data_IF_335868823095
#
_entry.id   IF_335868823095
#
_cell.length_a   1.000
_cell.length_b   1.000
_cell.length_c   1.000
_cell.angle_alpha   90.00
_cell.angle_beta   90.00
_cell.angle_gamma   90.00
#
_symmetry.space_group_name_H-M   'P 1'
#
loop_
_entity.id
_entity.type
_entity.pdbx_description
1 polymer ?
#
# COMPACT_ATOMS: atom_id res chain seq x y z
N UNK A 1 -1.69 32.24 -0.48
CA UNK A 1 -1.66 31.12 -1.14
C UNK A 1 -2.75 30.04 -0.82
N UNK A 2 -3.74 29.92 -2.07
CA UNK A 2 -4.43 28.52 -2.51
C UNK A 2 -3.49 27.37 -2.70
N UNK A 3 -3.10 26.37 -1.71
CA UNK A 3 -2.40 25.44 -2.78
C UNK A 3 -3.07 24.41 -3.25
N UNK A 4 -3.04 24.39 -4.63
CA UNK A 4 -4.26 23.27 -5.08
C UNK A 4 -3.29 21.87 -4.77
N UNK A 5 -3.11 21.25 -3.32
CA UNK A 5 -2.89 20.15 -3.59
C UNK A 5 -4.04 18.74 -4.33
N UNK A 6 -4.69 19.57 -4.91
CA UNK A 6 -5.20 18.04 -6.05
C UNK A 6 -4.29 17.64 -6.90
N UNK A 7 -3.23 18.30 -7.50
CA UNK A 7 -1.97 18.24 -8.46
C UNK A 7 -0.78 17.76 -7.67
N UNK A 8 -0.52 17.56 -6.65
CA UNK A 8 0.53 16.86 -5.46
C UNK A 8 -0.27 15.61 -5.43
N UNK A 9 -0.94 15.28 -5.51
CA UNK A 9 -1.43 14.00 -4.96
C UNK A 9 -2.17 12.98 -6.47
N UNK A 10 -1.93 11.56 -6.71
CA UNK A 10 -2.34 10.96 -7.79
C UNK A 10 -3.27 11.18 -7.62
N UNK A 11 -3.98 10.98 -8.86
CA UNK A 11 -5.49 10.80 -8.76
C UNK A 11 -6.80 10.10 -7.95
N UNK A 12 -6.20 8.25 -7.90
CA UNK A 12 -6.87 8.10 -6.73
C UNK A 12 -6.45 8.26 -5.55
N UNK A 13 -5.98 9.42 -4.74
CA UNK A 13 -5.60 9.64 -3.19
C UNK A 13 -6.95 10.62 -3.06
N UNK A 14 -7.66 11.22 -3.25
CA UNK A 14 -8.70 12.18 -3.06
C UNK A 14 -9.63 11.23 -2.96
N UNK A 15 -10.25 10.29 -3.43
CA UNK A 15 -11.52 9.20 -3.00
C UNK A 15 -11.35 8.68 -2.23
N UNK A 16 -9.60 7.63 -1.93
CA UNK A 16 -9.39 7.01 -0.92
C UNK A 16 -9.44 8.03 0.66
N UNK A 17 -8.86 9.09 0.38
CA UNK A 17 -9.16 10.52 1.62
C UNK A 17 -10.57 10.75 2.23
N UNK A 18 -11.74 10.54 0.96
CA UNK A 18 -12.90 10.86 1.50
C UNK A 18 -13.15 9.85 2.05
N UNK A 19 -12.88 8.68 2.03
CA UNK A 19 -13.51 7.25 2.47
C UNK A 19 -12.94 7.10 4.03
N UNK A 20 -11.57 7.47 3.97
CA UNK A 20 -11.14 7.57 5.29
C UNK A 20 -11.43 8.42 6.14
N UNK A 21 -11.92 10.00 5.48
CA UNK A 21 -12.50 11.33 6.36
C UNK A 21 -13.98 10.69 7.04
N UNK A 22 -15.08 10.46 5.92
CA UNK A 22 -16.44 9.98 6.36
C UNK A 22 -16.33 8.77 7.75
N UNK A 23 -15.62 8.05 7.53
CA UNK A 23 -15.42 6.95 8.72
C UNK A 23 -14.62 7.60 9.89
N UNK A 24 -13.67 8.38 9.92
CA UNK A 24 -12.80 8.51 10.97
C UNK A 24 -13.24 9.98 11.57
N UNK A 25 -13.56 10.60 10.86
CA UNK A 25 -14.32 11.79 11.25
C UNK A 25 -15.43 11.66 12.96
N UNK A 26 -16.22 10.79 12.62
CA UNK A 26 -17.20 10.71 13.71
C UNK A 26 -16.65 9.98 15.09
N UNK A 27 -15.73 9.57 14.98
CA UNK A 27 -14.73 8.95 15.39
C UNK A 27 -13.70 9.72 16.17
N UNK A 28 -12.76 10.70 15.98
CA UNK A 28 -12.12 11.62 15.99
C UNK A 28 -12.99 13.02 17.02
N UNK A 29 -14.28 13.13 16.47
CA UNK A 29 -14.94 14.40 17.25
C UNK A 29 -14.86 14.19 18.41
N UNK A 30 -14.32 15.41 18.89
CA UNK A 30 -14.54 15.88 20.44
C UNK A 30 -13.57 15.31 21.33
N UNK A 31 -12.12 14.17 20.54
CA UNK A 31 -11.01 14.03 21.61
C UNK A 31 -9.79 14.45 21.31
N UNK A 32 -10.37 16.60 20.79
CA UNK A 32 -9.16 17.63 21.15
C UNK A 32 -8.47 17.01 19.67
N UNK A 33 -7.07 18.06 19.52
CA UNK A 33 -5.98 17.79 18.65
C UNK A 33 -5.73 15.86 18.46
N UNK A 34 -5.17 15.75 17.33
CA UNK A 34 -5.08 14.57 16.91
C UNK A 34 -3.26 14.72 16.48
N UNK A 35 -2.03 14.04 16.75
CA UNK A 35 -1.04 14.20 16.14
C UNK A 35 -1.09 13.39 15.33
N UNK A 36 -1.29 14.11 13.81
CA UNK A 36 -0.84 13.33 12.54
C UNK A 36 0.73 12.66 12.21
N UNK A 37 0.86 11.31 12.18
CA UNK A 37 2.25 10.65 11.49
C UNK A 37 1.72 10.30 10.09
N UNK A 38 2.93 10.38 9.36
CA UNK A 38 2.69 10.54 7.77
C UNK A 38 4.23 9.44 7.47
N UNK A 39 4.41 8.48 7.33
CA UNK A 39 5.58 7.99 7.02
C UNK A 39 5.80 8.07 5.79
N UNK A 40 7.16 8.89 4.62
CA UNK A 40 7.44 9.65 3.60
C UNK A 40 7.78 8.35 3.01
N UNK A 41 8.23 7.42 3.68
CA UNK A 41 8.34 5.41 2.91
C UNK A 41 7.73 5.17 2.76
N UNK A 42 6.18 5.34 3.05
CA UNK A 42 4.72 4.66 2.60
C UNK A 42 4.07 4.80 1.40
N UNK A 43 3.08 4.11 0.98
CA UNK A 43 2.55 4.45 -0.33
C UNK A 43 1.21 5.75 0.22
N UNK A 44 0.82 5.34 1.49
CA UNK A 44 -0.05 5.81 2.02
C UNK A 44 0.29 7.41 2.03
N UNK A 45 1.69 7.95 1.99
CA UNK A 45 2.04 9.20 1.98
C UNK A 45 1.20 10.09 0.85
N UNK A 46 1.29 9.36 -0.43
CA UNK A 46 0.68 10.20 -1.08
C UNK A 46 -1.65 10.36 -0.64
N UNK A 47 -1.75 9.85 0.14
CA UNK A 47 -2.85 10.12 1.26
C UNK A 47 -3.14 11.61 2.35
N UNK A 48 -2.14 11.67 2.12
CA UNK A 48 -1.67 12.32 3.80
C UNK A 48 -1.97 13.75 3.65
N UNK A 49 -1.94 14.55 2.34
CA UNK A 49 -2.04 16.13 2.27
C UNK A 49 -3.44 15.91 2.09
N UNK A 50 -4.57 14.99 1.13
CA UNK A 50 -6.07 14.93 1.41
C UNK A 50 -6.39 15.03 2.84
N UNK A 51 -5.50 13.84 3.52
CA UNK A 51 -6.44 13.84 4.92
C UNK A 51 -7.01 14.54 6.06
N UNK A 52 -5.36 15.92 5.77
CA UNK A 52 -4.93 16.98 6.41
C UNK A 52 -6.04 17.72 6.34
N UNK A 53 -6.43 17.46 4.42
CA UNK A 53 -7.62 19.24 4.06
C UNK A 53 -8.78 18.37 4.79
N UNK A 54 -9.08 17.26 4.61
CA UNK A 54 -10.31 16.95 5.36
C UNK A 54 -10.87 16.74 6.71
N UNK A 55 -9.42 16.59 7.95
CA UNK A 55 -9.55 16.83 8.85
C UNK A 55 -9.86 18.54 9.36
N UNK A 56 -9.08 19.51 8.61
CA UNK A 56 -9.34 20.83 8.74
C UNK A 56 -10.58 21.29 8.34
N UNK A 57 -11.24 20.15 7.22
CA UNK A 57 -12.86 20.97 6.64
C UNK A 57 -13.86 20.34 7.71
N UNK A 58 -13.76 19.53 8.32
CA UNK A 58 -14.56 18.91 9.43
C UNK A 58 -14.00 19.29 10.97
N UNK A 59 -13.17 20.51 11.10
CA UNK A 59 -13.12 21.16 12.36
C UNK A 59 -12.14 20.22 13.77
N UNK A 60 -11.63 18.92 13.10
CA UNK A 60 -10.98 18.21 13.71
C UNK A 60 -9.38 18.67 13.47
N UNK A 61 -8.88 19.55 14.90
CA UNK A 61 -7.92 20.21 15.24
C UNK A 61 -6.37 19.25 15.21
N UNK A 62 -5.67 19.35 14.20
CA UNK A 62 -4.36 18.29 14.45
C UNK A 62 -3.20 19.23 14.17
N UNK A 63 -2.07 18.36 14.93
CA UNK A 63 -0.82 18.74 15.14
C UNK A 63 0.45 17.61 14.19
N UNK A 64 1.40 17.89 14.17
CA UNK A 64 2.70 16.82 13.43
C UNK A 64 4.17 17.45 13.96
N UNK A 65 4.33 16.28 13.86
CA UNK A 65 5.74 16.42 14.60
C UNK A 65 7.22 16.36 13.59
N UNK A 66 6.77 15.78 12.16
CA UNK A 66 7.42 16.35 11.22
C UNK A 66 8.22 17.33 10.92
N UNK A 67 9.71 18.09 10.65
CA UNK A 67 9.57 19.07 10.46
C UNK A 67 9.44 19.40 9.65
N UNK A 68 9.32 19.09 7.66
CA UNK A 68 8.81 19.17 6.77
C UNK A 68 7.49 19.25 6.68
N UNK A 69 6.58 18.71 7.06
CA UNK A 69 4.91 18.94 7.60
C UNK A 69 5.35 20.22 8.17
N UNK A 70 5.95 20.84 9.43
CA UNK A 70 5.40 21.77 10.34
C UNK A 70 5.78 23.06 9.41
N UNK A 71 6.73 22.93 8.69
CA UNK A 71 7.65 24.20 7.66
C UNK A 71 6.54 24.01 6.54
N UNK A 72 5.80 23.50 6.17
CA UNK A 72 4.54 23.15 4.95
C UNK A 72 3.26 23.73 5.70
N UNK A 73 2.78 23.54 7.17
CA UNK A 73 1.67 23.61 7.63
C UNK A 73 1.40 24.97 8.93
N UNK A 74 3.18 25.46 9.21
CA UNK A 74 3.02 26.09 9.76
C UNK A 74 3.61 25.98 11.54
N UNK A 75 4.22 26.63 12.09
CA UNK A 75 4.65 26.12 13.42
C UNK A 75 3.57 26.23 14.19
N UNK A 76 2.62 26.59 14.54
CA UNK A 76 0.62 26.68 15.12
C UNK A 76 0.81 24.88 14.96
N UNK A 77 0.72 23.87 13.90
CA UNK A 77 0.43 23.11 13.61
C UNK A 77 2.00 21.83 14.54
N UNK A 78 2.84 22.32 15.10
CA UNK A 78 3.86 21.79 15.75
C UNK A 78 3.81 20.82 16.69
N UNK A 79 3.43 19.43 17.11
CA UNK A 79 3.67 18.98 18.35
C UNK A 79 4.82 19.35 19.58
N UNK A 80 4.24 19.32 20.62
CA UNK A 80 5.32 19.93 21.31
C UNK A 80 5.22 19.05 22.80
N UNK A 81 4.66 18.18 22.66
CA UNK A 81 4.85 16.81 23.34
C UNK A 81 3.84 17.09 24.20
N UNK A 82 3.08 17.66 24.41
CA UNK A 82 1.41 17.73 24.93
C UNK A 82 0.24 17.80 24.63
N UNK A 83 0.24 18.81 23.16
CA UNK A 83 -0.70 19.27 23.00
C UNK A 83 -1.42 18.70 21.44
N UNK A 84 -1.70 17.09 22.05
CA UNK A 84 -2.51 16.17 21.42
C UNK A 84 -2.49 15.38 22.06
N UNK A 85 -4.39 14.65 21.72
CA UNK A 85 -5.17 13.63 22.47
C UNK A 85 -4.26 12.19 22.50
N UNK A 86 -4.14 11.85 21.25
CA UNK A 86 -3.84 10.43 20.60
C UNK A 86 -2.78 10.84 19.49
N UNK A 87 -2.41 9.92 18.91
CA UNK A 87 -1.58 9.55 17.40
C UNK A 87 -2.64 8.96 16.50
N UNK A 88 -2.46 9.56 15.52
CA UNK A 88 -3.14 8.71 14.33
C UNK A 88 -2.00 8.91 13.06
N UNK A 89 -2.20 7.58 12.47
CA UNK A 89 -1.02 7.50 11.34
C UNK A 89 -1.73 6.38 10.41
N UNK A 90 -1.35 7.12 8.82
CA UNK A 90 -1.78 6.50 7.91
C UNK A 90 -1.00 4.74 7.83
N UNK A 91 -1.80 4.00 7.60
CA UNK A 91 -0.95 2.55 6.76
C UNK A 91 -1.39 2.46 5.91
N UNK A 92 -0.62 1.69 4.71
CA UNK A 92 -0.86 1.02 3.55
C UNK A 92 -0.77 -0.36 3.53
N UNK A 93 -1.19 -1.08 2.00
CA UNK A 93 -0.92 -2.65 1.95
C UNK A 93 -1.58 -3.55 3.18
N UNK A 94 -1.07 -4.20 3.23
CA UNK A 94 -0.94 -5.71 4.18
C UNK A 94 -1.57 -4.82 5.97
N UNK A 95 -0.46 -3.91 6.23
CA UNK A 95 -1.21 -3.41 7.35
C UNK A 95 -2.24 -2.37 7.43
N UNK A 96 -2.46 -2.03 6.55
CA UNK A 96 -3.68 -1.23 6.38
C UNK A 96 -4.97 -1.87 6.52
N UNK A 97 -4.58 -3.77 6.21
CA UNK A 97 -5.54 -4.54 6.37
C UNK A 97 -5.89 -5.50 7.39
N UNK A 98 -4.30 -5.30 8.07
CA UNK A 98 -3.97 -5.99 9.04
C UNK A 98 -3.60 -5.22 9.96
N UNK A 99 -4.24 -3.95 11.02
CA UNK A 99 -3.33 -3.18 11.58
C UNK A 99 -2.16 -4.13 12.77
N UNK A 100 -0.96 -3.68 13.36
CA UNK A 100 -0.29 -4.46 13.89
C UNK A 100 -1.26 -4.03 15.72
N UNK A 101 -0.99 -5.49 16.26
CA UNK A 101 -1.71 -5.83 17.88
C UNK A 101 -0.99 -4.53 18.45
N UNK A 102 -2.52 -4.15 19.16
CA UNK A 102 -2.56 -2.69 20.08
C UNK A 102 -2.52 -1.31 19.18
N UNK A 103 -3.08 -1.40 18.21
CA UNK A 103 -3.13 -0.61 17.46
C UNK A 103 -5.00 -0.54 17.07
N UNK A 104 -5.97 0.71 17.04
CA UNK A 104 -7.31 0.55 16.32
C UNK A 104 -7.06 1.28 15.10
N UNK A 105 -7.90 0.24 14.41
CA UNK A 105 -8.30 0.89 12.99
C UNK A 105 -9.64 1.77 12.90
N UNK A 106 -9.41 3.05 12.28
CA UNK A 106 -10.64 3.83 12.83
C UNK A 106 -11.23 4.16 11.72
N UNK A 107 -10.58 3.75 10.37
CA UNK A 107 -11.23 4.04 8.95
C UNK A 107 -10.07 3.04 8.27
N UNK A 108 -11.25 2.37 7.01
CA UNK A 108 -10.50 1.51 6.31
C UNK A 108 -11.02 1.84 4.89
N UNK A 109 -9.99 2.22 3.75
CA UNK A 109 -10.26 2.25 2.29
C UNK A 109 -9.39 1.21 1.61
N UNK A 110 -10.16 0.29 0.90
CA UNK A 110 -9.62 -1.09 0.38
C UNK A 110 -8.52 -0.79 -0.73
N UNK A 111 -8.58 0.47 -1.37
CA UNK A 111 -7.94 0.34 -2.85
C UNK A 111 -8.68 0.16 -4.14
N UNK A 112 -9.70 -1.11 -3.92
CA UNK A 112 -10.31 -1.41 -5.19
C UNK A 112 -11.63 -1.67 -4.58
N UNK A 113 -11.99 -1.98 -5.88
CA UNK A 113 -13.87 -1.64 -5.73
C UNK A 113 -14.29 -3.15 -5.53
N UNK A 114 -15.70 -3.81 -5.36
CA UNK A 114 -15.99 -5.32 -5.17
C UNK A 114 -15.75 -5.74 -6.32
N UNK A 115 -15.91 -5.64 -6.99
CA UNK A 115 -15.32 -6.36 -8.47
C UNK A 115 -14.38 -6.62 -8.34
N UNK A 116 -13.19 -5.96 -8.58
CA UNK A 116 -11.37 -5.82 -8.47
C UNK A 116 -11.22 -6.86 -7.28
N UNK A 117 -11.97 -6.61 -5.90
CA UNK A 117 -11.42 -7.52 -5.08
C UNK A 117 -11.55 -9.28 -5.21
N UNK A 118 -13.19 -9.15 -5.57
CA UNK A 118 -13.57 -10.25 -5.90
C UNK A 118 -12.81 -11.28 -7.17
N UNK A 119 -12.43 -10.06 -7.87
CA UNK A 119 -11.58 -11.03 -9.08
C UNK A 119 -10.02 -11.10 -8.83
N UNK A 120 -9.06 -10.05 -8.24
CA UNK A 120 -8.51 -10.80 -7.33
C UNK A 120 -8.39 -12.20 -6.27
N UNK A 121 -9.31 -11.99 -5.81
CA UNK A 121 -9.42 -13.30 -4.83
C UNK A 121 -9.21 -14.58 -6.06
N UNK A 122 -10.53 -14.30 -6.63
CA UNK A 122 -10.84 -15.61 -7.28
C UNK A 122 -9.26 -15.97 -8.16
N UNK A 123 -8.57 -14.81 -8.94
CA UNK A 123 -6.98 -15.73 -9.06
C UNK A 123 -6.21 -15.81 -7.91
N UNK A 124 -6.37 -15.12 -7.30
CA UNK A 124 -5.11 -15.65 -5.76
C UNK A 124 -5.83 -17.15 -5.34
N UNK A 125 -6.86 -17.69 -5.44
CA UNK A 125 -7.27 -19.02 -5.28
C UNK A 125 -6.82 -20.12 -6.06
N UNK A 126 -7.22 -19.76 -7.14
CA UNK A 126 -6.17 -20.35 -8.51
C UNK A 126 -4.77 -20.68 -8.27
N UNK A 127 -3.97 -19.65 -8.62
CA UNK A 127 -3.02 -19.57 -8.40
C UNK A 127 -2.75 -20.40 -6.96
N UNK A 128 -2.88 -20.36 -5.99
CA UNK A 128 -2.84 -21.40 -4.56
C UNK A 128 -2.54 -22.67 -5.35
N UNK A 129 -3.98 -22.82 -5.67
CA UNK A 129 -4.13 -23.95 -6.10
C UNK A 129 -2.75 -24.59 -7.04
N UNK A 130 -2.73 -24.16 -8.19
CA UNK A 130 -1.77 -23.92 -9.11
C UNK A 130 -0.87 -24.73 -8.77
N UNK A 131 0.27 -23.69 -7.84
CA UNK A 131 1.16 -23.42 -6.89
C UNK A 131 1.20 -25.08 -5.96
N UNK A 132 0.40 -25.37 -5.25
CA UNK A 132 0.22 -25.93 -4.36
C UNK A 132 0.44 -28.00 -5.46
N UNK A 133 -0.50 -27.96 -6.75
CA UNK A 133 -0.48 -29.43 -7.85
C UNK A 133 1.06 -29.24 -7.95
N UNK A 134 1.84 -28.24 -8.37
CA UNK A 134 3.05 -28.17 -8.76
C UNK A 134 4.23 -28.82 -8.82
N UNK A 135 4.13 -28.90 -6.83
CA UNK A 135 5.13 -29.61 -6.18
C UNK A 135 6.33 -29.37 -6.47
N UNK A 136 6.87 -28.37 -7.13
CA UNK A 136 8.36 -28.08 -7.48
C UNK A 136 8.91 -26.80 -8.14
N UNK A 137 9.56 -25.61 -7.24
CA UNK A 137 9.91 -24.08 -7.51
C UNK A 137 10.39 -24.22 -9.05
N UNK A 138 11.14 -25.33 -9.25
CA UNK A 138 11.63 -25.60 -10.10
C UNK A 138 11.16 -25.15 -12.53
N UNK A 139 10.09 -24.61 -12.07
CA UNK A 139 9.43 -24.02 -13.35
C UNK A 139 8.14 -22.97 -13.08
N UNK A 140 8.50 -22.12 -12.60
CA UNK A 140 7.64 -20.53 -12.75
C UNK A 140 7.98 -20.16 -13.91
N UNK A 141 9.45 -20.13 -14.43
CA UNK A 141 10.37 -19.49 -15.00
C UNK A 141 9.94 -20.12 -16.73
N UNK A 142 9.66 -19.06 -17.68
CA UNK A 142 9.86 -19.74 -18.89
C UNK A 142 11.25 -19.28 -18.93
N UNK A 143 11.85 -20.91 -19.46
CA UNK A 143 13.38 -20.69 -19.73
C UNK A 143 13.83 -19.79 -21.37
N UNK A 144 12.61 -19.73 -22.02
CA UNK A 144 12.68 -19.17 -23.20
C UNK A 144 13.14 -17.13 -22.63
N UNK A 145 12.28 -17.00 -22.08
CA UNK A 145 12.31 -15.04 -21.21
C UNK A 145 13.64 -15.55 -20.65
N UNK A 146 13.54 -16.13 -19.72
CA UNK A 146 14.99 -16.04 -19.03
C UNK A 146 16.32 -16.12 -19.74
N UNK A 147 16.53 -17.10 -20.88
CA UNK A 147 17.19 -16.86 -21.71
C UNK A 147 17.38 -15.89 -22.58
N UNK A 148 16.33 -15.02 -23.08
CA UNK A 148 16.20 -14.12 -23.62
C UNK A 148 16.35 -12.34 -23.09
N UNK A 149 16.63 -12.71 -21.46
CA UNK A 149 17.07 -11.70 -20.43
C UNK A 149 18.56 -11.12 -20.98
N UNK A 150 18.89 -9.62 -21.44
CA UNK A 150 19.66 -9.18 -21.74
C UNK A 150 20.67 -8.84 -20.26
N UNK A 151 22.04 -9.35 -20.44
CA UNK A 151 22.72 -9.50 -19.10
C UNK A 151 22.81 -8.15 -18.45
N UNK A 152 22.72 -7.14 -18.99
CA UNK A 152 22.74 -5.83 -18.21
C UNK A 152 21.54 -5.79 -17.17
N UNK A 153 20.34 -6.30 -17.67
CA UNK A 153 19.26 -6.57 -17.35
C UNK A 153 19.00 -7.01 -16.45
N UNK A 154 19.62 -8.66 -16.26
CA UNK A 154 19.72 -9.20 -15.92
C UNK A 154 20.55 -8.60 -13.97
N UNK A 155 21.35 -8.08 -14.17
CA UNK A 155 22.19 -7.41 -13.46
C UNK A 155 21.57 -6.37 -12.89
N UNK A 156 20.24 -5.19 -13.83
CA UNK A 156 19.45 -4.72 -13.02
C UNK A 156 18.41 -4.90 -12.39
N UNK A 157 17.82 -6.24 -12.57
CA UNK A 157 16.65 -6.48 -12.02
C UNK A 157 17.46 -7.19 -10.42
N UNK A 158 18.57 -7.50 -10.18
CA UNK A 158 19.23 -7.67 -8.96
C UNK A 158 19.42 -6.52 -8.12
N UNK A 159 19.86 -5.75 -9.06
CA UNK A 159 19.37 -4.00 -8.29
C UNK A 159 17.75 -3.62 -7.73
N UNK A 160 17.27 -3.46 -8.67
CA UNK A 160 15.92 -2.98 -8.36
C UNK A 160 14.62 -3.74 -7.52
N UNK A 161 15.09 -5.37 -7.99
CA UNK A 161 14.42 -6.11 -7.00
C UNK A 161 15.17 -6.80 -5.57
N UNK A 162 16.80 -5.91 -5.58
CA UNK A 162 17.89 -6.96 -4.22
C UNK A 162 17.66 -8.35 -4.13
N UNK A 163 16.80 -8.73 -4.81
CA UNK A 163 17.46 -10.34 -4.78
C UNK A 163 17.61 -11.19 -5.83
N UNK A 164 18.44 -12.38 -6.04
CA UNK A 164 18.63 -12.73 -6.80
C UNK A 164 17.46 -13.82 -7.67
N UNK A 165 17.60 -13.81 -8.97
CA UNK A 165 16.08 -14.25 -9.54
C UNK A 165 15.84 -15.82 -8.89
N UNK A 166 16.79 -16.87 -9.04
CA UNK A 166 16.63 -17.92 -8.57
C UNK A 166 15.83 -17.85 -6.89
N UNK A 167 16.34 -16.87 -5.90
CA UNK A 167 15.84 -16.85 -4.95
C UNK A 167 14.31 -16.36 -5.09
N UNK A 168 14.51 -15.32 -6.34
CA UNK A 168 13.14 -14.79 -6.40
C UNK A 168 12.05 -15.73 -6.58
N UNK A 169 12.40 -16.50 -7.82
CA UNK A 169 11.51 -17.55 -7.99
C UNK A 169 11.23 -18.72 -7.00
N UNK A 170 11.90 -19.65 -5.86
CA UNK A 170 11.64 -20.16 -4.99
C UNK A 170 10.78 -19.44 -3.99
N UNK A 171 10.65 -18.47 -3.69
CA UNK A 171 9.66 -17.90 -3.04
C UNK A 171 8.43 -17.66 -3.67
N UNK A 172 8.05 -17.20 -4.69
CA UNK A 172 7.07 -17.14 -5.55
C UNK A 172 6.34 -18.71 -6.04
N UNK A 173 7.23 -19.39 -5.93
CA UNK A 173 6.61 -21.10 -6.25
C UNK A 173 6.41 -21.49 -4.73
N UNK A 174 6.88 -21.29 -3.52
CA UNK A 174 6.20 -21.37 -1.88
C UNK A 174 5.03 -20.32 -1.80
N UNK A 175 4.29 -19.86 -2.18
CA UNK A 175 3.62 -18.59 -2.12
C UNK A 175 3.85 -17.47 -1.89
N UNK A 176 4.53 -17.29 -2.12
CA UNK A 176 4.93 -15.59 -1.57
C UNK A 176 4.10 -14.31 -3.32
N UNK A 177 3.44 -14.28 -2.37
CA UNK A 177 2.33 -13.19 -3.80
C UNK A 177 3.76 -12.00 -4.44
N UNK A 178 4.34 -11.26 -3.50
CA UNK A 178 5.05 -9.91 -3.87
C UNK A 178 6.02 -10.52 -4.83
N UNK A 179 6.78 -11.84 -4.72
CA UNK A 179 7.73 -12.27 -5.50
C UNK A 179 6.99 -12.88 -6.51
N UNK A 180 6.04 -13.87 -6.53
CA UNK A 180 5.41 -13.22 -8.03
C UNK A 180 4.98 -12.33 -8.98
N UNK A 181 4.45 -11.52 -8.17
CA UNK A 181 4.30 -10.64 -8.84
C UNK A 181 5.36 -9.56 -9.48
N UNK A 182 6.60 -9.85 -9.00
CA UNK A 182 7.77 -9.21 -9.13
C UNK A 182 8.44 -9.78 -10.25
N UNK A 183 7.89 -11.25 -10.59
CA UNK A 183 8.20 -12.15 -11.64
C UNK A 183 7.23 -11.72 -13.21
N UNK A 184 5.91 -11.41 -12.46
CA UNK A 184 4.79 -11.63 -14.10
C UNK A 184 5.42 -10.46 -14.29
N UNK A 185 5.78 -9.12 -13.79
CA UNK A 185 6.00 -7.60 -14.10
C UNK A 185 7.46 -7.72 -15.19
N UNK A 186 7.89 -8.97 -14.81
CA UNK A 186 9.44 -8.94 -15.76
C UNK A 186 8.76 -9.42 -16.87
N UNK A 187 7.86 -10.28 -16.93
CA UNK A 187 7.69 -11.13 -18.01
C UNK A 187 8.24 -12.08 -18.03
N UNK A 188 8.99 -12.65 -16.72
CA UNK A 188 9.69 -14.49 -16.91
C UNK A 188 9.02 -15.39 -16.19
N UNK A 189 7.35 -15.07 -16.05
CA UNK A 189 6.25 -16.52 -15.52
C UNK A 189 6.15 -16.61 -16.93
N UNK A 190 6.24 -18.65 -16.69
CA UNK A 190 5.53 -19.48 -17.88
C UNK A 190 3.67 -19.22 -17.64
N UNK A 191 2.99 -18.21 -18.23
CA UNK A 191 1.49 -18.14 -17.81
C UNK A 191 0.80 -19.23 -18.35
N UNK A 192 1.65 -20.29 -19.28
CA UNK A 192 0.34 -21.39 -19.34
C UNK A 192 1.00 -22.65 -18.32
N UNK A 193 1.23 -22.02 -17.16
CA UNK A 193 1.08 -22.51 -16.14
C UNK A 193 -0.21 -22.78 -15.22
N UNK A 194 -0.91 -21.51 -15.47
CA UNK A 194 -1.54 -20.65 -14.59
C UNK A 194 -2.83 -20.78 -15.88
N UNK A 195 -4.00 -21.58 -16.11
CA UNK A 195 -4.60 -21.52 -16.94
C UNK A 195 -6.17 -20.77 -16.51
N UNK A 196 -7.01 -20.21 -16.93
CA UNK A 196 -7.80 -19.35 -16.84
C UNK A 196 -7.56 -18.31 -15.92
N UNK A 197 -5.82 -17.99 -15.43
CA UNK A 197 -5.56 -16.81 -14.92
C UNK A 197 -4.95 -15.49 -16.05
N UNK A 198 -5.52 -14.34 -15.76
CA UNK A 198 -4.76 -13.48 -16.01
C UNK A 198 -3.74 -12.88 -15.08
N UNK A 199 -2.84 -13.76 -15.49
CA UNK A 199 -1.87 -13.16 -14.79
C UNK A 199 -1.35 -11.70 -14.55
N UNK A 200 -0.73 -11.09 -15.39
CA UNK A 200 -1.00 -9.52 -15.55
C UNK A 200 -1.86 -8.87 -14.74
N UNK A 201 -3.21 -8.88 -15.14
CA UNK A 201 -4.39 -8.27 -14.56
C UNK A 201 -4.35 -8.40 -13.42
N UNK A 202 -3.98 -9.88 -13.00
CA UNK A 202 -4.03 -10.00 -10.89
C UNK A 202 -2.92 -9.00 -10.40
N UNK A 203 -1.75 -9.14 -11.09
CA UNK A 203 -0.37 -8.49 -10.52
C UNK A 203 -0.20 -6.84 -10.35
N UNK A 204 -2.03 -6.07 -11.78
CA UNK A 204 -1.92 -5.09 -11.91
C UNK A 204 -3.16 -4.76 -10.41
N UNK A 205 -3.80 -5.96 -10.31
CA UNK A 205 -4.75 -5.69 -8.99
C UNK A 205 -4.05 -5.79 -7.17
N UNK A 206 -3.19 -6.90 -7.42
CA UNK A 206 -2.18 -7.46 -6.28
C UNK A 206 -1.78 -5.92 -6.12
N UNK A 207 -1.09 -4.59 -7.15
CA UNK A 207 -0.28 -3.75 -7.07
C UNK A 207 -0.85 -2.58 -6.15
N UNK A 208 -2.02 -2.38 -7.13
CA UNK A 208 -3.34 -1.43 -6.27
C UNK A 208 -3.68 -1.29 -4.69
N UNK A 209 -4.13 -3.04 -4.69
CA UNK A 209 -4.34 -3.36 -3.32
C UNK A 209 -2.87 -2.79 -2.32
N UNK A 210 -1.99 -3.02 -2.81
CA UNK A 210 -0.47 -2.62 -2.09
C UNK A 210 -0.56 -1.45 -1.45
N UNK A 211 -0.73 -0.81 -2.86
CA UNK A 211 -0.26 1.02 -2.53
C UNK A 211 -1.64 1.45 -2.44
N UNK A 212 -2.44 1.38 -2.24
CA UNK A 212 -3.97 2.27 -2.42
C UNK A 212 -5.09 1.46 -1.13
N UNK A 213 -4.47 0.49 -0.83
CA UNK A 213 -5.73 0.03 0.52
C UNK A 213 -4.54 1.05 1.47
N UNK A 214 -5.43 1.66 2.43
CA UNK A 214 -5.41 2.84 3.44
C UNK A 214 -5.97 2.29 4.55
N UNK A 215 -5.63 2.40 5.94
CA UNK A 215 -5.80 2.41 6.70
C UNK A 215 -5.66 3.82 7.41
N UNK A 216 -6.57 4.48 8.13
CA UNK A 216 -6.18 5.62 9.31
C UNK A 216 -6.31 4.94 10.62
N UNK A 217 -5.36 4.53 11.18
CA UNK A 217 -5.31 4.19 12.68
C UNK A 217 -5.01 5.07 14.04
N UNK A 218 -5.72 4.98 15.31
CA UNK A 218 -5.70 5.64 16.44
C UNK A 218 -4.72 4.71 17.70
N UNK A 219 -3.75 5.15 18.01
CA UNK A 219 -3.27 4.88 19.47
C UNK A 219 -3.11 5.78 20.14
N UNK A 220 -2.94 5.67 21.91
CA UNK A 220 -2.40 6.18 22.99
C UNK A 220 -1.15 7.32 22.42
N UNK A 221 -0.83 7.95 23.03
CA UNK A 221 0.15 9.37 23.15
C UNK A 221 1.07 8.17 23.81
N UNK A 222 2.17 7.97 23.58
CA UNK A 222 3.63 7.32 24.20
C UNK A 222 3.90 7.92 25.28
#
# INVERSE_FOLDING_TARGET
PTVDNGTAAPRWAMPVAREISRQAVPRLAGRGPVLVRLPLSQPSFAVGPAVFYELARHGIEFVVDDPDLVAQLGSDRRFDGTNAAVVVTLLAGDAALNPPPGIERIAFAPGLDSSERQAKREAELRIAATLAASGSPRLLLDPRKVAALDPVFREGLVLVLREDLPDLARRAAAGDLPALVALIETDLVDDDRFPGVDLARWAKLHRRAETRATALVVEPLP
#
